data_IF_522346858735
#
_entry.id   IF_522346858735
#
_cell.length_a   1.000
_cell.length_b   1.000
_cell.length_c   1.000
_cell.angle_alpha   90.00
_cell.angle_beta   90.00
_cell.angle_gamma   90.00
#
_symmetry.space_group_name_H-M   'P 1'
#
loop_
_entity.id
_entity.type
_entity.pdbx_description
1 polymer ?
#
# COMPACT_ATOMS: atom_id res chain seq x y z
N UNK A 1 72.62 3.95 19.73
CA UNK A 1 71.25 4.85 20.33
C UNK A 1 70.20 4.97 19.52
N UNK A 2 69.38 4.28 19.35
CA UNK A 2 68.63 3.62 17.76
C UNK A 2 67.40 5.00 17.43
N UNK A 3 67.49 5.00 16.26
CA UNK A 3 66.40 6.00 15.42
C UNK A 3 65.10 4.91 15.67
N UNK A 4 63.70 6.46 16.34
CA UNK A 4 62.42 5.60 15.41
C UNK A 4 61.56 6.89 15.58
N UNK A 5 60.52 7.26 15.04
CA UNK A 5 59.93 6.43 13.60
C UNK A 5 58.83 7.79 13.51
N UNK A 6 58.82 8.59 12.36
CA UNK A 6 57.43 9.34 12.06
C UNK A 6 56.46 7.92 11.84
N UNK A 7 55.34 8.54 12.72
CA UNK A 7 54.13 8.20 12.33
C UNK A 7 53.40 9.25 11.45
N UNK A 8 53.25 9.06 9.91
CA UNK A 8 52.30 10.07 9.40
C UNK A 8 50.93 9.23 9.90
N UNK A 9 50.00 9.81 10.39
CA UNK A 9 48.11 9.67 10.59
C UNK A 9 47.68 9.97 9.31
N UNK A 10 47.54 8.92 8.04
CA UNK A 10 47.00 9.18 7.19
C UNK A 10 45.66 8.82 7.33
N UNK A 11 44.89 9.85 7.65
CA UNK A 11 43.54 9.55 7.86
C UNK A 11 42.75 9.55 6.59
N UNK A 12 42.38 8.05 6.43
CA UNK A 12 41.74 7.87 5.16
C UNK A 12 40.31 8.30 6.08
N UNK A 13 39.80 9.34 5.38
CA UNK A 13 38.43 9.70 5.19
C UNK A 13 37.78 8.74 3.87
N UNK A 14 37.31 7.54 4.72
CA UNK A 14 35.96 6.99 4.56
C UNK A 14 35.09 7.29 3.25
N UNK A 15 35.34 7.85 2.16
CA UNK A 15 33.90 8.30 1.65
C UNK A 15 32.62 7.48 1.88
N UNK A 16 32.01 7.50 3.16
CA UNK A 16 30.51 6.90 3.05
C UNK A 16 30.28 7.34 1.41
N UNK A 17 29.50 6.66 0.71
CA UNK A 17 28.94 6.29 0.03
C UNK A 17 27.94 6.71 0.40
N UNK A 18 26.81 8.33 0.95
CA UNK A 18 25.57 7.89 1.32
C UNK A 18 25.14 7.31 0.57
N UNK A 19 23.90 6.52 0.51
CA UNK A 19 23.21 6.01 0.19
C UNK A 19 21.91 6.59 -0.35
N UNK A 20 21.66 6.80 -1.46
CA UNK A 20 20.25 7.91 -2.15
C UNK A 20 19.72 7.21 -2.97
N UNK A 21 18.26 7.28 -3.07
CA UNK A 21 17.59 7.20 -3.82
C UNK A 21 16.43 7.89 -4.43
N UNK A 22 16.03 7.64 -5.55
CA UNK A 22 14.55 8.72 -5.63
C UNK A 22 13.19 7.64 -6.27
N UNK A 23 12.94 8.02 -5.79
CA UNK A 23 11.10 7.12 -5.72
C UNK A 23 10.86 6.70 -7.37
N UNK A 24 10.90 7.65 -8.29
CA UNK A 24 10.93 7.37 -10.00
C UNK A 24 12.33 7.37 -10.49
N UNK A 25 13.56 6.61 -9.16
CA UNK A 25 14.05 6.03 -10.42
C UNK A 25 13.95 4.77 -11.33
N UNK A 26 14.42 5.26 -12.69
CA UNK A 26 14.27 3.91 -13.69
C UNK A 26 12.29 4.02 -14.59
N UNK A 27 11.96 5.41 -14.06
CA UNK A 27 10.44 5.63 -14.63
C UNK A 27 11.04 7.08 -15.87
N UNK A 28 10.02 6.87 -16.50
CA UNK A 28 10.22 7.89 -18.08
C UNK A 28 9.26 9.07 -17.93
N UNK A 29 9.34 9.90 -18.97
CA UNK A 29 8.60 11.09 -18.60
C UNK A 29 7.00 10.88 -18.43
N UNK A 30 6.86 10.19 -18.77
CA UNK A 30 5.14 9.61 -18.97
C UNK A 30 4.38 9.31 -17.97
N UNK A 31 5.28 9.14 -17.04
CA UNK A 31 4.88 8.87 -15.33
C UNK A 31 3.95 10.03 -14.44
N UNK A 32 4.02 11.30 -15.23
CA UNK A 32 3.22 12.28 -14.50
C UNK A 32 1.66 11.88 -15.24
N UNK A 33 1.57 11.13 -16.42
CA UNK A 33 0.26 11.10 -16.97
C UNK A 33 -0.08 9.85 -15.83
N UNK A 34 0.67 8.91 -15.48
CA UNK A 34 0.09 7.47 -14.64
C UNK A 34 -0.23 7.95 -13.23
N UNK A 35 0.65 8.89 -12.51
CA UNK A 35 0.40 9.61 -11.52
C UNK A 35 -0.68 10.40 -11.34
N UNK A 36 -1.08 11.14 -12.10
CA UNK A 36 -1.83 12.31 -12.40
C UNK A 36 -1.81 13.43 -11.49
N UNK A 37 -0.66 14.01 -11.27
CA UNK A 37 0.09 14.84 -10.27
C UNK A 37 0.22 15.74 -11.55
N UNK A 38 0.85 16.92 -10.35
CA UNK A 38 1.23 18.48 -11.53
C UNK A 38 2.54 18.01 -11.10
N UNK A 39 3.64 18.60 -12.42
CA UNK A 39 4.51 18.77 -12.34
C UNK A 39 5.54 19.31 -11.30
N UNK A 40 4.78 20.22 -10.49
CA UNK A 40 5.55 20.34 -9.19
C UNK A 40 5.56 19.84 -8.39
N UNK A 41 4.47 18.70 -8.09
CA UNK A 41 4.30 17.88 -7.23
C UNK A 41 4.79 16.30 -7.40
N UNK A 42 5.41 16.22 -9.00
CA UNK A 42 6.22 15.64 -9.39
C UNK A 42 7.49 15.28 -8.89
N UNK A 43 7.94 16.10 -9.19
CA UNK A 43 8.85 16.83 -8.60
C UNK A 43 9.62 16.76 -6.91
N UNK A 44 8.99 16.83 -5.94
CA UNK A 44 8.65 16.99 -5.14
C UNK A 44 8.71 15.67 -4.47
N UNK A 45 8.05 14.76 -4.65
CA UNK A 45 7.69 12.95 -4.92
C UNK A 45 8.87 12.71 -5.19
N UNK A 46 9.54 12.71 -6.43
CA UNK A 46 10.76 12.38 -6.97
C UNK A 46 12.05 12.76 -6.50
N UNK A 47 12.00 13.88 -5.48
CA UNK A 47 13.05 14.42 -4.72
C UNK A 47 14.28 13.06 -4.65
N UNK A 48 15.29 13.77 -3.81
CA UNK A 48 16.45 12.81 -3.59
C UNK A 48 16.25 12.47 -2.19
N UNK A 49 16.05 11.24 -1.70
CA UNK A 49 15.96 10.70 -0.50
C UNK A 49 17.14 10.54 -0.19
N UNK A 50 18.32 11.02 1.13
CA UNK A 50 19.68 10.23 1.36
C UNK A 50 19.19 9.16 2.92
N UNK A 51 18.78 8.12 1.84
CA UNK A 51 18.72 6.78 3.05
C UNK A 51 18.93 5.75 1.82
N UNK A 52 18.96 4.32 2.90
CA UNK A 52 19.64 3.33 2.23
C UNK A 52 17.90 2.99 1.23
N UNK A 53 18.17 2.98 0.25
CA UNK A 53 17.33 2.24 -0.92
C UNK A 53 15.85 1.14 -0.70
N UNK A 54 16.95 -0.18 -0.71
CA UNK A 54 16.32 -1.10 -0.21
C UNK A 54 15.34 -1.37 1.18
N UNK A 55 16.08 -0.67 2.14
CA UNK A 55 16.03 -0.70 3.60
C UNK A 55 14.60 0.16 3.87
N UNK A 56 14.44 1.61 3.07
CA UNK A 56 13.28 2.63 3.36
C UNK A 56 12.11 2.05 2.30
N UNK A 57 12.46 1.26 1.09
CA UNK A 57 11.68 0.64 0.61
C UNK A 57 10.58 -0.63 1.44
N UNK A 58 11.41 -1.23 2.41
CA UNK A 58 11.13 -2.62 3.08
C UNK A 58 10.29 -1.67 4.13
N UNK A 59 10.56 -0.94 5.05
CA UNK A 59 9.96 -0.07 5.70
C UNK A 59 8.88 0.43 5.51
N UNK A 60 8.38 1.05 3.65
CA UNK A 60 7.75 1.65 4.08
C UNK A 60 6.95 0.88 3.18
N UNK A 61 6.78 -0.43 3.26
CA UNK A 61 5.54 -1.41 2.89
C UNK A 61 5.18 -1.92 4.24
N UNK A 62 5.45 -1.15 5.50
CA UNK A 62 5.08 -1.96 6.92
C UNK A 62 5.94 -2.86 7.09
N UNK A 63 6.60 -1.88 8.85
CA UNK A 63 7.15 -2.63 9.27
C UNK A 63 7.25 -4.02 10.30
N UNK A 64 5.88 -4.49 10.10
CA UNK A 64 5.23 -5.82 10.33
C UNK A 64 5.32 -6.49 9.76
N UNK A 65 5.34 -6.47 8.51
CA UNK A 65 5.65 -7.25 7.14
C UNK A 65 6.65 -7.91 6.94
N UNK A 66 7.96 -7.40 7.44
CA UNK A 66 9.53 -8.12 7.43
C UNK A 66 10.26 -8.87 8.49
N UNK A 67 10.67 -9.37 8.64
CA UNK A 67 11.78 -9.80 9.93
C UNK A 67 12.96 -8.58 9.94
N UNK A 68 12.91 -7.47 11.13
CA UNK A 68 13.92 -7.04 10.89
C UNK A 68 15.46 -6.76 11.95
N UNK A 69 16.73 -6.90 11.14
CA UNK A 69 17.81 -7.43 11.63
C UNK A 69 18.10 -5.46 12.41
N UNK A 70 19.21 -5.56 13.84
CA UNK A 70 19.68 -4.44 13.73
C UNK A 70 20.54 -3.05 12.84
N UNK A 71 20.81 -4.10 11.66
CA UNK A 71 21.83 -3.72 10.85
C UNK A 71 20.53 -2.68 9.94
N UNK A 72 19.54 -3.86 9.97
CA UNK A 72 18.69 -2.37 9.30
C UNK A 72 17.92 -1.35 9.43
N UNK A 73 17.81 -1.40 10.84
CA UNK A 73 17.26 -0.53 11.87
C UNK A 73 18.12 0.48 11.57
N UNK A 74 19.32 -0.05 11.94
CA UNK A 74 20.61 1.27 12.75
C UNK A 74 21.13 1.73 10.73
N UNK A 75 21.11 1.75 10.00
CA UNK A 75 20.90 2.10 9.02
C UNK A 75 19.97 2.85 8.50
N UNK A 76 18.19 2.40 8.53
CA UNK A 76 17.52 3.18 8.24
C UNK A 76 17.74 4.49 9.45
N UNK A 77 17.80 4.13 10.47
CA UNK A 77 17.81 5.04 11.78
C UNK A 77 18.75 6.25 11.68
N UNK A 78 19.78 6.77 10.50
CA UNK A 78 20.62 7.20 10.91
C UNK A 78 20.28 8.59 10.59
N UNK A 79 21.04 9.37 10.94
CA UNK A 79 20.61 11.13 11.21
C UNK A 79 20.40 11.84 9.97
N UNK A 80 21.30 11.38 8.39
CA UNK A 80 21.23 11.91 7.43
C UNK A 80 19.47 11.29 6.90
N UNK A 81 19.54 9.91 7.08
CA UNK A 81 18.15 9.35 6.33
C UNK A 81 16.99 10.11 6.81
N UNK A 82 16.53 10.25 8.31
CA UNK A 82 15.85 10.43 9.24
C UNK A 82 15.57 12.34 8.82
N UNK A 83 16.89 13.04 8.79
CA UNK A 83 16.55 14.32 8.47
C UNK A 83 16.16 14.84 6.67
N UNK A 84 16.86 13.39 6.18
CA UNK A 84 16.31 13.96 4.23
C UNK A 84 14.74 13.62 4.55
N UNK A 85 14.12 12.35 5.27
CA UNK A 85 12.59 11.73 5.20
C UNK A 85 12.44 13.11 5.88
N UNK A 86 12.32 13.57 6.53
CA UNK A 86 11.39 15.07 7.00
C UNK A 86 11.56 15.84 5.98
N UNK A 87 12.48 16.45 5.14
CA UNK A 87 12.72 16.98 4.31
C UNK A 87 11.56 16.88 3.10
N UNK A 88 11.85 15.79 2.99
CA UNK A 88 10.95 15.25 1.87
C UNK A 88 9.27 15.63 2.05
N UNK A 89 8.82 14.45 3.42
CA UNK A 89 7.54 15.02 3.64
C UNK A 89 7.04 16.55 3.52
N UNK A 90 8.20 17.48 4.07
CA UNK A 90 7.46 18.91 4.17
C UNK A 90 7.75 19.13 2.54
N UNK A 91 8.56 18.77 1.53
CA UNK A 91 8.76 19.32 0.22
C UNK A 91 7.31 19.05 -0.12
N UNK A 92 7.18 17.59 -0.34
CA UNK A 92 5.73 17.06 -0.79
C UNK A 92 4.07 17.24 -0.17
N UNK A 93 4.38 17.93 0.97
CA UNK A 93 3.29 18.70 1.78
C UNK A 93 2.98 20.09 1.34
N UNK A 94 4.24 20.55 1.06
CA UNK A 94 4.26 22.30 0.48
C UNK A 94 3.58 21.84 -1.66
N UNK A 95 4.13 21.16 -2.03
CA UNK A 95 4.45 20.99 -3.46
C UNK A 95 2.80 20.33 -3.84
N UNK A 96 2.44 19.52 -3.45
CA UNK A 96 1.70 18.39 -3.71
C UNK A 96 -0.04 18.64 -3.26
N UNK A 97 -0.12 19.54 -2.30
CA UNK A 97 -1.31 20.20 -1.19
C UNK A 97 -2.24 19.75 -1.90
N UNK A 98 -3.01 19.13 -3.01
CA UNK A 98 -4.13 19.14 -3.66
C UNK A 98 -4.01 18.20 -4.80
N UNK A 99 -2.89 17.72 -5.23
CA UNK A 99 -2.73 16.56 -5.83
C UNK A 99 -3.22 15.40 -5.22
N UNK A 100 -3.78 14.53 -6.16
CA UNK A 100 -3.63 13.32 -5.51
C UNK A 100 -3.24 11.77 -6.84
N UNK A 101 -3.06 10.89 -6.22
CA UNK A 101 -2.05 9.79 -6.97
C UNK A 101 -3.08 8.32 -7.01
N UNK A 102 -3.32 7.67 -7.70
CA UNK A 102 -3.68 6.62 -7.63
C UNK A 102 -2.93 5.22 -7.23
N UNK A 103 -2.85 4.89 -5.85
CA UNK A 103 -2.59 3.22 -5.56
C UNK A 103 -3.35 2.73 -4.69
N UNK A 104 -2.77 1.37 -5.95
CA UNK A 104 -3.90 -0.06 -5.63
C UNK A 104 -5.39 0.05 -5.57
N UNK A 105 -6.13 0.77 -6.79
CA UNK A 105 -6.88 1.07 -7.26
C UNK A 105 -7.63 2.34 -6.59
N UNK A 106 -6.84 2.69 -5.38
CA UNK A 106 -7.40 3.71 -4.57
C UNK A 106 -7.04 5.06 -5.12
N UNK A 107 -7.70 6.81 -5.20
CA UNK A 107 -7.44 8.15 -5.58
C UNK A 107 -6.83 8.31 -3.48
N UNK A 108 -5.97 8.71 -3.72
CA UNK A 108 -5.25 8.78 -1.99
C UNK A 108 -4.49 10.65 -2.07
N UNK A 109 -4.69 11.20 -1.31
CA UNK A 109 -3.66 12.60 -1.27
C UNK A 109 -2.09 12.44 -1.65
N UNK A 110 -1.27 12.63 -2.65
CA UNK A 110 0.17 12.41 -2.69
C UNK A 110 1.03 12.45 -1.52
N UNK A 111 0.58 13.12 -0.76
CA UNK A 111 1.35 13.07 0.72
C UNK A 111 1.57 11.68 1.44
N UNK A 112 0.54 11.20 1.29
CA UNK A 112 0.05 9.87 1.39
C UNK A 112 1.89 8.91 1.10
N UNK A 113 2.46 9.14 0.04
CA UNK A 113 3.66 8.23 -0.58
C UNK A 113 4.90 8.40 0.98
N UNK A 114 5.22 10.20 1.30
CA UNK A 114 6.19 10.33 1.89
C UNK A 114 5.25 10.04 3.54
N UNK A 115 4.86 10.07 3.56
CA UNK A 115 3.66 9.30 5.32
C UNK A 115 4.08 8.01 5.66
N UNK A 116 4.17 6.85 4.60
CA UNK A 116 4.37 5.42 4.28
C UNK A 116 5.75 5.31 4.77
N UNK A 117 6.60 5.86 4.28
CA UNK A 117 8.29 6.31 4.52
C UNK A 117 8.31 6.97 6.18
N UNK A 118 7.77 8.03 6.27
CA UNK A 118 7.94 8.32 7.82
C UNK A 118 7.62 7.97 8.71
N UNK A 119 6.59 7.52 8.74
CA UNK A 119 5.86 6.92 9.43
C UNK A 119 6.28 5.76 9.89
N UNK A 120 6.98 4.91 9.09
CA UNK A 120 7.67 3.52 9.15
C UNK A 120 9.01 4.10 9.38
N UNK A 121 9.64 4.94 9.74
CA UNK A 121 10.57 5.36 10.04
C UNK A 121 10.69 5.49 11.51
N UNK A 122 9.39 6.59 11.90
CA UNK A 122 9.23 6.94 13.14
C UNK A 122 8.95 6.02 14.22
N UNK A 123 8.18 4.82 13.53
CA UNK A 123 8.12 3.21 14.19
C UNK A 123 9.51 2.52 14.43
N UNK A 124 9.93 2.33 13.42
CA UNK A 124 11.44 1.86 13.16
C UNK A 124 12.18 2.04 13.85
N UNK A 125 12.80 3.73 14.17
CA UNK A 125 13.41 4.25 15.31
C UNK A 125 13.32 4.59 16.61
N UNK A 126 12.08 4.06 17.22
CA UNK A 126 11.75 4.19 18.54
C UNK A 126 12.91 3.23 19.54
N UNK A 127 13.12 4.62 20.62
CA UNK A 127 14.20 3.24 21.11
C UNK A 127 14.19 3.51 22.25
N UNK A 128 14.37 2.69 23.34
CA UNK A 128 13.91 2.95 25.03
C UNK A 128 15.55 3.82 25.65
N UNK A 129 15.30 4.36 26.87
CA UNK A 129 16.05 5.13 27.76
C UNK A 129 17.32 4.36 27.71
N UNK A 130 17.82 3.00 27.23
CA UNK A 130 19.37 2.47 27.33
C UNK A 130 19.43 2.66 25.79
N UNK A 131 19.22 3.02 24.81
CA UNK A 131 19.45 3.02 22.94
C UNK A 131 18.89 1.48 23.07
N UNK A 132 18.14 1.16 23.32
CA UNK A 132 17.89 -0.71 22.12
C UNK A 132 16.93 -0.33 21.41
N UNK A 133 17.05 -0.88 20.52
CA UNK A 133 15.54 -0.35 19.31
C UNK A 133 14.54 -1.45 19.98
N UNK A 134 13.10 -0.33 19.93
CA UNK A 134 11.87 -1.23 20.51
C UNK A 134 11.23 -2.00 19.23
N UNK A 135 11.67 -1.42 17.81
CA UNK A 135 10.71 -2.29 17.11
C UNK A 135 11.74 -4.10 17.21
N UNK A 136 12.76 -3.72 17.43
CA UNK A 136 13.48 -5.10 16.86
C UNK A 136 13.31 -5.73 18.44
N UNK A 137 13.08 -5.18 19.88
CA UNK A 137 12.85 -6.00 21.07
C UNK A 137 11.19 -6.94 20.73
N UNK A 138 10.27 -5.64 19.88
CA UNK A 138 9.03 -6.48 19.44
C UNK A 138 8.50 -7.49 19.01
N UNK A 139 9.64 -7.96 18.00
CA UNK A 139 9.64 -9.16 17.40
C UNK A 139 9.75 -10.82 18.36
N UNK A 140 10.34 -10.02 20.05
CA UNK A 140 10.40 -11.61 20.70
C UNK A 140 9.27 -11.47 21.73
N UNK A 141 8.14 -10.50 21.43
CA UNK A 141 7.04 -10.38 22.40
C UNK A 141 6.08 -11.43 21.74
N UNK A 142 5.79 -12.62 22.38
CA UNK A 142 4.84 -13.46 22.51
C UNK A 142 3.33 -13.54 23.31
N UNK A 143 2.23 -13.28 22.22
CA UNK A 143 1.17 -13.26 22.87
C UNK A 143 0.25 -13.94 22.36
N UNK A 144 -1.26 -13.73 22.56
CA UNK A 144 -2.30 -14.48 22.08
C UNK A 144 -3.01 -13.26 21.54
N UNK A 145 -4.01 -13.48 20.78
CA UNK A 145 -5.31 -12.33 20.16
C UNK A 145 -6.03 -12.33 21.47
N UNK A 146 -6.28 -13.17 22.08
CA UNK A 146 -7.70 -13.27 23.26
C UNK A 146 -7.25 -14.48 24.48
N UNK A 147 -7.41 -14.11 25.42
CA UNK A 147 -7.55 -14.83 26.46
C UNK A 147 -8.60 -16.17 26.74
N UNK A 148 -8.26 -16.83 26.78
CA UNK A 148 -9.46 -18.05 26.60
C UNK A 148 -9.59 -18.94 27.83
N UNK A 149 -10.69 -18.91 28.47
CA UNK A 149 -10.94 -19.98 29.79
C UNK A 149 -10.62 -21.10 28.99
N UNK A 150 -10.20 -22.47 29.68
CA UNK A 150 -9.97 -23.41 29.92
C UNK A 150 -11.40 -24.43 29.63
N UNK A 151 -11.78 -24.46 28.69
CA UNK A 151 -13.28 -25.35 28.35
C UNK A 151 -13.86 -26.20 29.87
N UNK A 152 -13.11 -27.04 29.62
CA UNK A 152 -13.12 -27.58 31.54
C UNK A 152 -13.68 -26.71 32.81
N UNK A 153 -13.33 -25.40 32.76
CA UNK A 153 -13.35 -24.58 33.93
C UNK A 153 -14.73 -24.43 34.64
N UNK A 154 -16.13 -24.83 34.10
CA UNK A 154 -17.38 -24.99 35.29
C UNK A 154 -17.31 -26.76 35.44
N UNK A 155 -16.51 -27.43 34.87
CA UNK A 155 -16.57 -29.12 34.95
C UNK A 155 -15.61 -29.45 36.19
N UNK A 156 -15.58 -29.36 37.05
CA UNK A 156 -14.73 -29.03 38.01
C UNK A 156 -15.37 -29.24 39.18
N UNK A 157 -14.69 -30.12 40.60
CA UNK A 157 -15.77 -29.96 41.46
C UNK A 157 -15.73 -28.69 42.56
N UNK A 158 -14.92 -27.79 42.32
CA UNK A 158 -15.14 -26.50 42.93
C UNK A 158 -14.99 -25.51 41.82
N UNK A 159 -16.10 -25.22 41.08
CA UNK A 159 -16.15 -24.45 39.68
C UNK A 159 -15.78 -22.98 40.00
N UNK A 160 -15.03 -21.73 39.17
CA UNK A 160 -15.21 -20.63 39.80
C UNK A 160 -16.46 -19.85 39.52
N UNK A 161 -16.65 -18.77 40.52
CA UNK A 161 -18.17 -18.20 40.59
C UNK A 161 -19.12 -17.54 39.48
N UNK A 162 -18.44 -17.47 38.51
CA UNK A 162 -18.48 -17.41 37.37
C UNK A 162 -19.22 -18.24 36.41
N UNK A 163 -18.90 -19.34 36.49
CA UNK A 163 -20.16 -20.72 36.20
C UNK A 163 -21.32 -20.36 36.86
N UNK A 164 -21.54 -19.85 37.97
CA UNK A 164 -22.93 -19.84 38.08
C UNK A 164 -23.73 -18.99 37.29
N UNK A 165 -23.04 -18.17 36.31
CA UNK A 165 -23.53 -17.30 35.55
C UNK A 165 -24.34 -17.97 34.45
N UNK A 166 -25.47 -17.86 34.37
CA UNK A 166 -26.43 -18.79 32.97
C UNK A 166 -25.66 -17.98 31.46
N UNK A 167 -25.46 -17.18 31.70
CA UNK A 167 -24.76 -16.31 30.24
C UNK A 167 -23.48 -16.68 30.30
N UNK A 168 -23.15 -17.06 31.30
CA UNK A 168 -21.46 -17.49 30.99
C UNK A 168 -21.15 -18.80 30.03
N UNK A 169 -20.01 -18.53 29.09
CA UNK A 169 -19.59 -19.83 28.06
C UNK A 169 -18.49 -19.34 27.53
N UNK A 170 -17.90 -20.58 28.03
CA UNK A 170 -15.89 -20.19 28.05
C UNK A 170 -15.36 -20.60 26.39
N UNK A 171 -16.51 -20.70 25.71
CA UNK A 171 -16.42 -20.22 23.99
C UNK A 171 -16.72 -19.01 23.37
N UNK A 172 -17.26 -18.46 24.10
CA UNK A 172 -17.16 -17.03 24.22
C UNK A 172 -16.32 -16.07 24.13
N UNK A 173 -15.70 -15.00 23.05
CA UNK A 173 -14.54 -14.32 23.77
C UNK A 173 -15.07 -12.81 23.46
N UNK A 174 -15.28 -12.42 24.60
CA UNK A 174 -15.61 -11.19 24.71
C UNK A 174 -14.92 -10.08 24.65
N UNK A 175 -14.50 -8.72 25.14
CA UNK A 175 -14.05 -7.56 25.53
C UNK A 175 -12.74 -7.90 26.27
N UNK A 176 -13.04 -8.66 27.83
CA UNK A 176 -12.55 -8.36 28.77
C UNK A 176 -11.40 -9.35 28.06
N UNK A 177 -11.82 -10.50 27.61
CA UNK A 177 -10.73 -11.46 26.98
C UNK A 177 -10.05 -11.54 26.19
N UNK A 178 -9.96 -10.03 25.29
CA UNK A 178 -9.24 -9.06 24.35
C UNK A 178 -8.58 -8.12 24.97
N UNK A 179 -8.66 -8.15 26.19
CA UNK A 179 -7.67 -6.92 27.09
C UNK A 179 -6.19 -7.05 27.08
N UNK A 180 -5.22 -5.94 26.54
CA UNK A 180 -4.53 -6.03 26.10
C UNK A 180 -3.37 -6.49 27.62
N UNK A 181 -4.02 -6.07 28.63
CA UNK A 181 -3.32 -6.35 29.96
C UNK A 181 -3.69 -7.41 30.73
N UNK A 182 -4.81 -8.36 30.18
CA UNK A 182 -5.19 -9.55 30.47
C UNK A 182 -3.95 -10.48 29.23
N UNK A 183 -3.46 -10.39 28.26
CA UNK A 183 -2.88 -10.86 27.39
C UNK A 183 -1.49 -10.92 27.15
N UNK A 184 -0.75 -9.44 28.64
CA UNK A 184 0.79 -9.67 28.63
C UNK A 184 0.93 -9.56 30.31
N UNK A 185 1.77 -9.94 30.28
CA UNK A 185 2.46 -10.19 31.59
C UNK A 185 2.39 -8.17 32.34
N UNK A 186 2.74 -7.98 33.28
CA UNK A 186 3.12 -6.70 33.90
C UNK A 186 4.41 -5.84 33.47
N UNK A 187 4.90 -6.60 33.56
CA UNK A 187 6.64 -6.34 32.93
C UNK A 187 6.43 -6.46 31.83
N UNK A 188 6.26 -7.20 30.74
CA UNK A 188 6.41 -6.59 29.65
C UNK A 188 5.05 -5.54 28.81
N UNK A 189 3.87 -5.47 29.64
CA UNK A 189 3.01 -4.37 29.48
C UNK A 189 3.22 -3.14 29.48
N UNK A 190 3.86 -2.69 30.46
CA UNK A 190 4.72 -1.85 31.06
C UNK A 190 6.00 -1.27 30.82
N UNK A 191 6.90 -1.96 29.93
CA UNK A 191 7.88 -2.08 29.61
C UNK A 191 7.78 -0.80 28.65
N UNK A 192 8.80 -0.10 28.22
CA UNK A 192 9.24 1.46 27.65
C UNK A 192 8.75 1.51 26.11
N UNK A 193 9.44 0.07 25.83
CA UNK A 193 9.53 -0.30 23.90
C UNK A 193 7.99 -0.77 23.84
N UNK A 194 7.18 -0.90 24.93
CA UNK A 194 5.97 -1.95 24.27
C UNK A 194 5.01 -0.64 24.76
N UNK A 195 5.13 0.40 25.63
CA UNK A 195 4.25 1.96 25.73
C UNK A 195 4.55 2.46 24.62
N UNK A 196 5.89 2.47 23.58
CA UNK A 196 6.24 3.43 22.45
C UNK A 196 6.01 3.24 21.38
N UNK A 197 5.55 1.77 21.33
CA UNK A 197 5.56 1.15 20.15
C UNK A 197 3.92 1.20 20.08
N UNK A 198 3.26 0.80 21.10
CA UNK A 198 1.47 1.11 21.17
C UNK A 198 0.98 2.95 20.67
N UNK A 199 2.21 4.01 21.78
CA UNK A 199 1.65 5.05 21.19
C UNK A 199 2.00 5.45 19.97
N UNK A 200 2.96 4.81 19.01
CA UNK A 200 3.44 5.55 18.17
C UNK A 200 2.25 5.00 17.01
N UNK A 201 1.77 3.68 16.98
CA UNK A 201 0.31 3.44 16.68
C UNK A 201 -1.17 4.20 16.35
N UNK A 202 -1.04 4.43 17.23
CA UNK A 202 -1.65 5.44 17.80
C UNK A 202 -1.91 7.12 17.04
N UNK A 203 -0.24 7.12 16.70
CA UNK A 203 -0.25 8.20 15.68
C UNK A 203 0.25 7.85 14.22
N UNK A 204 -0.23 7.08 13.59
CA UNK A 204 -0.54 6.77 12.50
C UNK A 204 -1.18 7.26 11.39
N UNK A 205 -1.28 8.34 10.71
CA UNK A 205 -1.90 9.00 9.66
C UNK A 205 -2.49 8.24 8.66
N UNK A 206 -2.54 7.27 8.71
CA UNK A 206 -3.32 5.78 8.04
C UNK A 206 -4.57 4.97 8.97
N UNK A 207 -4.59 5.79 10.32
CA UNK A 207 -5.58 5.46 11.61
C UNK A 207 -7.06 5.54 10.84
N UNK A 208 -7.66 5.01 10.51
CA UNK A 208 -8.82 5.14 9.85
C UNK A 208 -10.08 5.50 11.44
N UNK A 209 -11.23 5.93 11.29
CA UNK A 209 -11.91 6.38 12.40
C UNK A 209 -12.40 5.47 12.53
N UNK A 210 -13.14 5.04 13.91
CA UNK A 210 -13.72 3.64 13.93
C UNK A 210 -14.05 2.83 14.69
N UNK A 211 -14.55 1.76 15.43
CA UNK A 211 -14.69 0.98 16.51
C UNK A 211 -13.05 0.14 17.33
N UNK A 212 -12.68 -0.19 16.07
CA UNK A 212 -11.30 -0.68 16.08
C UNK A 212 -10.51 0.07 16.64
N UNK A 213 -10.30 1.43 16.11
CA UNK A 213 -9.52 2.49 16.37
C UNK A 213 -9.98 3.46 17.77
N UNK A 214 -11.11 3.46 18.12
CA UNK A 214 -11.56 3.27 19.57
C UNK A 214 -10.84 1.97 20.80
N UNK A 215 -11.04 0.93 20.22
CA UNK A 215 -10.39 -0.05 21.07
C UNK A 215 -9.15 0.03 21.47
N UNK A 216 -8.05 0.41 20.29
CA UNK A 216 -7.04 0.73 20.51
C UNK A 216 -6.51 1.91 21.05
N UNK A 217 -7.17 3.01 21.19
CA UNK A 217 -7.21 4.16 22.17
C UNK A 217 -7.82 3.61 23.39
N UNK A 218 -8.64 3.10 23.44
CA UNK A 218 -9.00 2.51 25.55
C UNK A 218 -8.16 1.82 26.01
N UNK A 219 -8.09 0.63 24.96
CA UNK A 219 -6.59 -0.35 25.30
C UNK A 219 -5.20 0.62 25.82
N UNK A 220 -4.86 2.09 25.07
CA UNK A 220 -3.68 2.11 25.04
C UNK A 220 -3.94 3.09 26.34
N UNK A 221 -5.11 3.48 27.04
CA UNK A 221 -5.74 4.31 28.29
C UNK A 221 -5.52 3.51 29.34
N UNK A 222 -5.74 2.15 29.18
CA UNK A 222 -5.89 0.85 30.49
C UNK A 222 -4.26 0.79 30.24
N UNK A 223 -3.31 0.66 29.46
CA UNK A 223 -1.75 0.56 29.53
C UNK A 223 -1.98 1.61 30.77
N UNK A 224 -1.75 2.73 29.87
CA UNK A 224 -0.93 4.03 31.06
C UNK A 224 -1.50 4.02 32.36
N UNK A 225 -2.85 4.19 32.71
CA UNK A 225 -3.34 3.58 33.88
C UNK A 225 -2.50 2.17 34.53
N UNK A 226 -2.75 1.18 34.44
CA UNK A 226 -1.82 0.38 34.69
C UNK A 226 -0.62 0.47 34.90
N UNK A 227 0.29 1.45 34.18
CA UNK A 227 1.53 1.70 34.15
C UNK A 227 2.11 2.79 35.39
N UNK A 228 0.90 3.14 35.77
CA UNK A 228 0.82 4.89 36.50
C UNK A 228 1.72 5.34 35.50
N UNK A 229 1.30 5.41 33.81
CA UNK A 229 2.06 6.59 33.08
C UNK A 229 1.39 7.52 32.85
N UNK A 230 1.98 8.53 31.95
CA UNK A 230 1.05 9.38 31.02
C UNK A 230 2.28 9.72 29.84
N UNK A 231 1.16 9.16 28.48
CA UNK A 231 1.91 9.46 27.32
C UNK A 231 1.35 10.28 26.55
N UNK A 232 1.54 11.71 26.24
CA UNK A 232 0.57 12.04 25.45
C UNK A 232 0.68 11.76 23.86
N UNK A 233 -0.93 11.75 23.46
CA UNK A 233 -0.97 11.42 21.82
C UNK A 233 -2.03 12.10 21.35
N UNK A 234 -2.14 11.95 19.82
CA UNK A 234 -2.80 12.80 19.19
C UNK A 234 -3.17 12.00 18.19
N UNK A 235 -4.37 11.33 17.84
CA UNK A 235 -4.51 10.57 16.59
C UNK A 235 -4.36 11.85 15.21
N UNK A 236 -4.22 10.85 13.93
CA UNK A 236 -4.33 11.85 13.01
C UNK A 236 -5.75 12.06 12.34
N UNK A 237 -5.79 13.47 11.91
CA UNK A 237 -7.03 13.94 11.31
C UNK A 237 -7.02 13.48 10.12
N UNK A 238 -5.89 13.03 9.20
CA UNK A 238 -5.82 12.97 7.53
C UNK A 238 -7.06 12.28 6.93
N UNK A 239 -7.52 12.68 6.31
CA UNK A 239 -8.40 12.24 5.62
C UNK A 239 -7.14 12.37 4.14
N UNK A 240 -6.65 11.05 4.04
CA UNK A 240 -5.82 10.16 2.88
C UNK A 240 -6.48 9.70 1.73
N UNK A 241 -7.46 9.16 2.22
CA UNK A 241 -8.23 8.45 1.05
C UNK A 241 -9.03 9.95 0.36
N UNK A 242 -9.23 9.50 -0.70
CA UNK A 242 -10.18 10.61 -1.60
C UNK A 242 -11.14 9.72 -2.23
N UNK A 243 -10.97 8.36 -2.76
CA UNK A 243 -12.00 7.51 -3.57
C UNK A 243 -11.16 6.21 -4.24
N UNK A 244 -12.46 5.70 -4.81
CA UNK A 244 -11.82 5.43 -5.91
C UNK A 244 -11.93 5.99 -7.01
N UNK A 245 -11.07 5.26 -8.33
CA UNK A 245 -10.58 5.72 -9.59
C UNK A 245 -12.40 5.68 -10.05
N UNK A 246 -13.00 6.91 -10.11
CA UNK A 246 -14.18 7.03 -10.90
C UNK A 246 -13.76 7.57 -12.26
N UNK A 247 -14.12 6.30 -13.38
CA UNK A 247 -13.86 6.29 -14.69
C UNK A 247 -15.12 7.57 -15.07
N UNK A 248 -14.44 8.81 -14.55
CA UNK A 248 -15.13 9.91 -15.56
C UNK A 248 -13.65 10.61 -16.32
N UNK A 249 -13.77 10.35 -17.79
CA UNK A 249 -12.82 11.08 -18.34
C UNK A 249 -12.65 12.47 -17.97
N UNK A 250 -11.98 13.36 -17.00
CA UNK A 250 -11.73 14.37 -17.38
C UNK A 250 -10.98 15.16 -18.05
N UNK A 251 -11.51 15.22 -19.27
CA UNK A 251 -10.87 15.95 -20.45
C UNK A 251 -9.51 17.28 -19.78
N UNK A 252 -8.35 16.63 -19.49
CA UNK A 252 -7.57 17.63 -19.66
C UNK A 252 -7.41 18.12 -20.61
N UNK A 253 -7.32 19.62 -21.25
CA UNK A 253 -7.71 20.65 -21.78
C UNK A 253 -6.61 20.47 -22.82
N UNK A 254 -7.11 19.12 -24.09
CA UNK A 254 -6.04 18.73 -25.41
C UNK A 254 -6.62 20.27 -25.90
N UNK A 255 -6.04 21.17 -26.89
CA UNK A 255 -6.63 22.23 -27.33
C UNK A 255 -7.46 21.22 -28.67
N UNK A 256 -8.99 21.65 -28.31
CA UNK A 256 -10.00 21.87 -28.52
C UNK A 256 -9.41 21.79 -30.48
N UNK A 257 -9.27 21.11 -31.22
CA UNK A 257 -9.57 21.39 -32.47
C UNK A 257 -10.36 20.52 -32.92
N UNK A 258 -12.12 21.75 -33.06
CA UNK A 258 -13.04 20.96 -33.66
C UNK A 258 -13.07 19.90 -34.48
N UNK A 259 -13.91 19.34 -34.53
CA UNK A 259 -14.21 18.33 -35.83
C UNK A 259 -14.60 19.03 -36.92
N UNK A 260 -14.17 19.13 -38.19
CA UNK A 260 -14.66 19.65 -39.12
C UNK A 260 -16.08 19.64 -39.94
N UNK A 261 -16.86 20.89 -38.70
CA UNK A 261 -18.31 20.69 -39.49
C UNK A 261 -18.66 21.87 -40.78
N UNK A 262 -19.37 20.84 -41.74
CA UNK A 262 -19.89 21.39 -42.52
C UNK A 262 -20.94 22.62 -42.61
N UNK A 263 -20.77 23.61 -43.08
CA UNK A 263 -22.19 24.52 -43.26
C UNK A 263 -23.07 23.93 -43.93
N UNK A 264 -24.43 23.77 -43.89
CA UNK A 264 -25.39 23.82 -44.95
C UNK A 264 -26.19 24.70 -45.10
N UNK A 265 -26.07 24.99 -46.27
CA UNK A 265 -26.40 26.37 -46.90
C UNK A 265 -28.49 26.50 -46.95
N UNK A 266 -28.46 24.95 -47.27
CA UNK A 266 -30.05 24.80 -47.46
C UNK A 266 -30.97 24.66 -45.88
N UNK A 267 -30.35 24.52 -44.72
CA UNK A 267 -30.54 24.40 -43.73
C UNK A 267 -30.19 25.39 -42.68
N UNK A 268 -29.09 26.24 -43.21
CA UNK A 268 -28.65 27.27 -41.98
C UNK A 268 -28.08 26.70 -40.82
N UNK A 269 -27.45 25.77 -41.39
CA UNK A 269 -27.23 24.91 -39.82
C UNK A 269 -25.68 24.35 -40.14
N UNK A 270 -24.74 24.13 -39.16
CA UNK A 270 -23.54 23.74 -39.08
C UNK A 270 -24.01 21.75 -38.88
N UNK A 271 -23.46 21.40 -39.58
CA UNK A 271 -23.91 19.97 -39.26
C UNK A 271 -22.32 19.48 -38.70
N UNK A 272 -22.17 18.90 -37.83
CA UNK A 272 -21.02 18.21 -37.04
C UNK A 272 -21.35 16.51 -36.81
N UNK A 273 -20.39 16.03 -37.22
CA UNK A 273 -20.60 14.45 -36.95
C UNK A 273 -20.80 14.15 -35.26
N UNK A 274 -22.13 13.54 -34.93
CA UNK A 274 -21.83 13.00 -33.64
C UNK A 274 -21.07 12.44 -33.13
N UNK A 275 -20.02 12.77 -32.42
CA UNK A 275 -19.07 11.82 -31.87
C UNK A 275 -19.53 10.74 -31.82
N UNK A 276 -19.95 9.65 -32.75
CA UNK A 276 -19.83 8.00 -31.66
C UNK A 276 -18.41 7.80 -31.12
N UNK A 277 -19.05 6.91 -29.81
CA UNK A 277 -18.33 6.35 -29.17
C UNK A 277 -17.70 5.00 -29.94
N UNK A 278 -16.80 4.98 -30.95
CA UNK A 278 -16.00 3.79 -31.84
C UNK A 278 -15.29 2.96 -30.62
N UNK A 279 -16.23 2.16 -30.48
CA UNK A 279 -15.57 1.01 -29.43
C UNK A 279 -13.99 0.55 -30.48
N UNK A 280 -13.13 0.39 -30.12
CA UNK A 280 -11.77 0.42 -30.39
C UNK A 280 -11.61 -1.29 -30.40
N UNK A 281 -11.87 -1.98 -30.24
CA UNK A 281 -11.95 -3.41 -29.40
C UNK A 281 -13.53 -3.69 -29.93
N UNK A 282 -14.22 -4.64 -29.24
CA UNK A 282 -14.72 -5.34 -29.40
C UNK A 282 -16.03 -5.22 -28.93
N UNK A 283 -17.35 -5.31 -29.59
CA UNK A 283 -18.87 -4.50 -28.77
C UNK A 283 -19.20 -6.23 -28.28
N UNK A 284 -19.82 -5.96 -27.14
CA UNK A 284 -20.27 -6.98 -26.22
C UNK A 284 -21.68 -6.80 -25.71
N UNK A 285 -22.55 -7.84 -26.24
CA UNK A 285 -24.27 -7.81 -26.21
C UNK A 285 -24.05 -7.81 -24.16
N UNK A 286 -25.37 -7.95 -23.43
CA UNK A 286 -25.20 -8.13 -22.52
C UNK A 286 -26.06 -9.84 -22.33
N UNK A 287 -25.11 -10.76 -21.64
CA UNK A 287 -25.96 -11.93 -21.64
C UNK A 287 -25.69 -12.82 -20.48
N UNK A 288 -27.25 -13.24 -20.24
CA UNK A 288 -27.74 -13.56 -18.40
C UNK A 288 -26.94 -14.82 -18.28
N UNK A 289 -26.85 -15.63 -19.17
CA UNK A 289 -25.51 -17.06 -19.01
C UNK A 289 -24.76 -17.12 -18.45
N UNK A 290 -23.77 -16.14 -19.20
CA UNK A 290 -22.17 -15.72 -18.42
C UNK A 290 -22.50 -14.90 -17.19
N UNK A 291 -22.12 -15.80 -16.25
CA UNK A 291 -21.84 -15.06 -14.41
C UNK A 291 -20.61 -15.23 -14.19
N UNK A 292 -19.93 -14.24 -13.88
CA UNK A 292 -19.26 -13.57 -12.94
C UNK A 292 -17.94 -13.11 -13.94
N UNK A 293 -16.63 -13.12 -13.43
CA UNK A 293 -15.72 -11.87 -14.75
C UNK A 293 -15.21 -13.16 -15.52
N UNK A 294 -14.63 -14.16 -14.51
CA UNK A 294 -13.98 -15.38 -15.19
C UNK A 294 -14.31 -15.49 -16.33
N UNK A 295 -16.15 -16.25 -16.62
CA UNK A 295 -16.43 -16.84 -17.66
C UNK A 295 -16.34 -15.88 -18.69
N UNK A 296 -16.58 -14.79 -18.44
CA UNK A 296 -16.65 -13.66 -19.47
C UNK A 296 -15.14 -13.12 -19.80
N UNK A 297 -13.99 -13.31 -19.02
CA UNK A 297 -12.59 -13.08 -19.50
C UNK A 297 -12.31 -14.29 -20.33
N UNK A 298 -13.12 -15.05 -20.26
CA UNK A 298 -12.79 -17.02 -21.44
C UNK A 298 -13.40 -17.17 -22.29
N UNK A 299 -14.86 -16.17 -22.12
CA UNK A 299 -15.51 -16.19 -23.50
C UNK A 299 -14.85 -15.03 -24.93
N UNK A 300 -14.77 -13.81 -24.02
CA UNK A 300 -14.28 -12.57 -24.91
C UNK A 300 -12.52 -12.35 -24.99
N UNK A 301 -11.92 -13.49 -24.21
CA UNK A 301 -10.78 -13.53 -24.34
C UNK A 301 -9.92 -12.32 -24.23
N UNK A 302 -10.44 -11.88 -22.76
CA UNK A 302 -9.97 -10.37 -22.41
C UNK A 302 -9.90 -10.67 -20.58
N UNK A 303 -8.47 -9.30 -20.24
CA UNK A 303 -8.07 -9.03 -19.08
C UNK A 303 -9.19 -9.21 -17.65
N UNK A 304 -9.66 -9.69 -16.87
CA UNK A 304 -10.33 -9.69 -15.26
C UNK A 304 -10.57 -8.31 -15.19
N UNK A 305 -9.36 -7.31 -15.36
CA UNK A 305 -9.27 -5.86 -15.02
C UNK A 305 -9.69 -5.04 -15.79
N UNK A 306 -9.62 -4.70 -17.13
CA UNK A 306 -10.47 -4.56 -18.00
C UNK A 306 -12.13 -4.87 -18.16
N UNK A 307 -12.20 -6.38 -17.91
CA UNK A 307 -13.51 -6.63 -17.76
C UNK A 307 -14.40 -5.47 -16.65
N UNK A 308 -13.60 -5.56 -15.21
CA UNK A 308 -14.29 -4.44 -13.90
C UNK A 308 -14.35 -3.01 -14.27
N UNK A 309 -13.10 -2.12 -15.71
CA UNK A 309 -13.46 -1.21 -16.25
C UNK A 309 -14.55 -0.89 -17.22
N UNK A 310 -14.92 -1.80 -17.83
CA UNK A 310 -15.86 -1.63 -18.54
C UNK A 310 -17.12 -1.68 -18.31
N UNK A 311 -17.47 -2.44 -17.23
CA UNK A 311 -18.96 -2.92 -16.50
C UNK A 311 -18.92 -2.18 -15.69
N UNK A 312 -17.94 -1.10 -15.28
CA UNK A 312 -18.22 -0.64 -13.68
C UNK A 312 -18.66 -1.08 -12.71
N UNK A 313 -18.17 -2.78 -12.72
CA UNK A 313 -18.54 -3.35 -11.60
C UNK A 313 -17.42 -4.61 -11.64
N UNK A 314 -17.45 -5.09 -10.54
CA UNK A 314 -16.69 -6.16 -9.54
C UNK A 314 -16.81 -7.83 -9.98
N UNK A 315 -18.10 -7.77 -10.02
CA UNK A 315 -18.13 -9.08 -10.51
C UNK A 315 -19.22 -9.27 -12.22
N UNK A 316 -18.52 -7.99 -12.37
CA UNK A 316 -18.54 -8.31 -14.21
C UNK A 316 -19.86 -8.46 -14.80
N UNK A 317 -20.95 -7.15 -13.94
CA UNK A 317 -22.23 -7.48 -14.20
C UNK A 317 -23.05 -6.19 -14.95
N UNK A 318 -23.47 -6.51 -16.21
CA UNK A 318 -23.89 -5.64 -17.12
C UNK A 318 -25.55 -5.84 -18.11
N UNK A 319 -25.96 -4.71 -18.17
CA UNK A 319 -27.56 -5.05 -18.72
C UNK A 319 -27.04 -3.93 -20.45
N UNK A 320 -26.24 -3.26 -20.58
CA UNK A 320 -26.17 -2.91 -21.87
C UNK A 320 -25.02 -3.23 -22.43
N UNK A 321 -24.93 -2.84 -23.69
CA UNK A 321 -23.38 -3.21 -24.90
C UNK A 321 -22.68 -2.89 -24.18
N UNK A 322 -21.18 -3.70 -23.69
CA UNK A 322 -20.21 -3.10 -23.20
C UNK A 322 -18.92 -2.90 -24.17
N UNK A 323 -18.20 -2.18 -24.40
CA UNK A 323 -16.83 -2.04 -25.21
C UNK A 323 -15.73 -2.65 -24.65
N UNK A 324 -15.13 -3.83 -25.21
CA UNK A 324 -14.29 -4.57 -24.72
C UNK A 324 -12.81 -4.17 -25.16
N UNK A 325 -11.45 -4.43 -24.57
CA UNK A 325 -10.45 -4.88 -25.68
C UNK A 325 -10.49 -5.60 -26.56
N UNK A 326 -9.75 -5.70 -27.65
CA UNK A 326 -9.35 -6.81 -28.91
C UNK A 326 -9.48 -8.75 -28.08
N UNK A 327 -9.69 -9.06 -28.38
CA UNK A 327 -9.52 -10.97 -28.06
C UNK A 327 -7.57 -10.57 -27.80
N UNK A 328 -6.93 -11.21 -26.62
CA UNK A 328 -5.62 -11.92 -26.21
C UNK A 328 -5.58 -12.92 -25.58
N UNK A 329 -4.43 -13.68 -25.59
CA UNK A 329 -4.25 -15.17 -25.34
C UNK A 329 -3.91 -14.25 -23.60
N UNK A 330 -5.38 -15.26 -22.92
CA UNK A 330 -5.43 -15.11 -21.17
C UNK A 330 -4.89 -16.25 -20.92
N UNK A 331 -3.87 -15.58 -19.71
CA UNK A 331 -3.49 -16.43 -18.26
C UNK A 331 -4.15 -16.53 -16.96
N UNK A 332 -4.45 -17.58 -16.12
CA UNK A 332 -5.10 -17.45 -15.42
C UNK A 332 -3.99 -17.33 -14.24
N UNK A 333 -4.07 -16.59 -13.35
CA UNK A 333 -2.84 -16.66 -11.72
C UNK A 333 -3.90 -17.29 -10.83
N UNK A 334 -3.27 -18.88 -11.01
CA UNK A 334 -3.29 -19.60 -10.36
C UNK A 334 -2.33 -20.32 -9.21
N UNK A 335 -1.13 -19.44 -8.66
CA UNK A 335 -0.64 -19.53 -7.09
C UNK A 335 -0.62 -18.21 -6.48
N UNK A 336 -0.76 -17.78 -5.20
CA UNK A 336 -0.26 -17.05 -4.29
C UNK A 336 0.75 -16.64 -4.16
N UNK A 337 0.80 -15.26 -4.29
CA UNK A 337 2.01 -14.41 -4.23
C UNK A 337 2.89 -14.48 -5.16
N UNK A 338 1.95 -14.33 -6.36
CA UNK A 338 2.74 -14.60 -8.07
C UNK A 338 2.92 -13.23 -8.61
N UNK A 339 4.19 -12.87 -8.55
CA UNK A 339 4.62 -11.31 -8.88
C UNK A 339 4.63 -11.27 -10.52
N UNK A 340 4.68 -9.68 -10.70
CA UNK A 340 4.88 -9.44 -12.41
C UNK A 340 6.08 -10.38 -12.77
N UNK A 341 7.29 -10.00 -11.84
CA UNK A 341 8.25 -10.79 -12.17
C UNK A 341 8.15 -12.00 -12.52
N UNK A 342 7.65 -12.85 -11.70
CA UNK A 342 7.56 -14.32 -12.02
C UNK A 342 6.90 -14.43 -12.98
N UNK A 343 5.66 -13.74 -13.36
CA UNK A 343 5.10 -14.07 -14.70
C UNK A 343 5.94 -13.47 -15.66
N UNK A 344 6.61 -12.42 -15.78
CA UNK A 344 7.32 -11.99 -17.17
C UNK A 344 8.34 -12.81 -17.91
N UNK A 345 8.93 -13.66 -16.08
CA UNK A 345 9.65 -14.64 -16.48
C UNK A 345 9.23 -16.16 -17.09
N UNK A 346 7.94 -16.48 -16.56
CA UNK A 346 7.11 -17.24 -17.09
C UNK A 346 6.81 -17.31 -18.21
N UNK A 347 6.14 -16.03 -18.69
CA UNK A 347 5.90 -15.73 -20.30
C UNK A 347 7.20 -15.77 -21.19
N UNK A 348 7.86 -15.01 -21.00
CA UNK A 348 9.14 -15.02 -21.79
C UNK A 348 9.80 -16.44 -22.26
N UNK A 349 10.44 -16.47 -23.52
CA UNK A 349 10.91 -17.25 -23.72
C UNK A 349 12.60 -17.23 -24.34
N UNK A 350 13.01 -18.51 -25.18
CA UNK A 350 14.75 -17.95 -25.51
C UNK A 350 14.48 -17.15 -26.97
N UNK A 351 13.37 -16.56 -27.71
CA UNK A 351 13.07 -15.99 -28.92
C UNK A 351 12.64 -14.72 -28.49
N UNK A 352 11.54 -14.71 -27.24
CA UNK A 352 10.84 -13.38 -27.13
C UNK A 352 10.96 -13.46 -25.76
N UNK A 353 11.75 -11.67 -25.34
CA UNK A 353 11.92 -11.37 -23.63
C UNK A 353 10.84 -10.37 -23.62
N UNK A 354 9.63 -11.20 -22.88
CA UNK A 354 8.99 -10.31 -22.39
C UNK A 354 9.61 -9.19 -20.96
N UNK A 355 9.42 -7.70 -21.22
CA UNK A 355 9.57 -6.61 -20.16
C UNK A 355 8.39 -6.35 -19.13
N UNK A 356 8.88 -6.48 -18.03
CA UNK A 356 7.75 -5.80 -17.14
C UNK A 356 6.52 -4.53 -17.82
N UNK A 357 7.20 -3.79 -17.79
CA UNK A 357 6.79 -2.62 -19.04
C UNK A 357 5.62 -2.72 -20.37
N UNK A 358 6.01 -4.02 -20.84
CA UNK A 358 4.97 -4.75 -22.01
C UNK A 358 4.06 -5.34 -21.33
N UNK A 359 4.20 -5.98 -20.63
CA UNK A 359 3.50 -6.88 -19.32
C UNK A 359 2.35 -6.09 -18.69
N UNK A 360 3.00 -5.09 -18.21
CA UNK A 360 1.88 -4.28 -17.79
C UNK A 360 1.04 -3.12 -18.85
N UNK A 361 1.94 -2.58 -19.63
CA UNK A 361 1.34 -2.54 -20.92
C UNK A 361 -0.23 -3.50 -21.89
N UNK A 362 0.08 -4.93 -21.44
CA UNK A 362 -1.09 -5.55 -21.88
C UNK A 362 -1.89 -5.96 -21.26
N UNK A 363 -2.00 -5.12 -19.91
CA UNK A 363 -2.53 -5.36 -18.45
C UNK A 363 -2.61 -4.03 -17.85
N UNK A 364 -3.27 -3.32 -18.60
CA UNK A 364 -3.27 -1.84 -17.95
C UNK A 364 -4.22 -1.73 -16.40
N UNK A 365 -4.98 -2.48 -16.56
CA UNK A 365 -5.88 -2.94 -15.58
C UNK A 365 -5.65 -3.89 -14.37
N UNK A 366 -4.83 -4.60 -14.59
CA UNK A 366 -3.91 -5.83 -13.13
C UNK A 366 -4.37 -5.74 -12.07
N UNK A 367 -4.89 -6.63 -11.68
CA UNK A 367 -5.62 -6.74 -10.13
C UNK A 367 -4.61 -6.76 -8.90
N UNK A 368 -4.58 -6.21 -8.01
CA UNK A 368 -3.68 -6.28 -7.01
C UNK A 368 -2.23 -5.66 -7.38
N UNK A 369 -1.47 -5.69 -6.14
CA UNK A 369 -0.05 -4.91 -7.17
C UNK A 369 1.06 -6.14 -7.64
N UNK A 370 1.56 -5.59 -8.05
CA UNK A 370 2.74 -6.55 -9.01
C UNK A 370 3.64 -7.43 -8.20
N UNK A 371 3.62 -7.10 -6.71
CA UNK A 371 4.17 -8.51 -5.86
C UNK A 371 3.45 -8.92 -5.11
N UNK A 372 2.22 -9.42 -5.58
CA UNK A 372 1.26 -10.19 -5.17
C UNK A 372 -0.29 -9.83 -5.87
N UNK A 373 0.03 -10.37 -7.59
CA UNK A 373 -0.86 -10.31 -8.73
C UNK A 373 -2.60 -11.67 -7.86
N UNK A 374 -3.67 -10.61 -8.00
CA UNK A 374 -4.58 -11.17 -7.49
C UNK A 374 -4.49 -12.06 -8.19
N UNK A 375 -5.36 -13.71 -6.95
CA UNK A 375 -5.86 -15.08 -7.35
C UNK A 375 -7.07 -15.17 -8.11
N UNK A 376 -6.88 -16.11 -9.31
CA UNK A 376 -7.97 -16.36 -10.33
C UNK A 376 -8.36 -15.46 -11.51
N UNK A 377 -7.73 -14.14 -11.33
CA UNK A 377 -7.41 -12.99 -12.81
C UNK A 377 -7.30 -13.51 -14.09
N UNK A 378 -7.51 -13.21 -14.71
CA UNK A 378 -7.19 -13.51 -16.42
C UNK A 378 -6.32 -12.09 -16.98
N UNK A 379 -5.47 -12.61 -17.40
CA UNK A 379 -4.03 -11.59 -17.43
C UNK A 379 -3.70 -11.73 -19.04
N UNK A 380 -3.68 -10.88 -20.20
CA UNK A 380 -2.88 -10.68 -21.40
C UNK A 380 -1.91 -11.32 -21.47
N UNK A 381 -1.37 -11.71 -22.38
CA UNK A 381 -0.02 -11.87 -22.91
C UNK A 381 -0.51 -11.36 -24.70
N UNK A 382 0.74 -11.10 -25.19
CA UNK A 382 0.51 -10.38 -26.52
C UNK A 382 2.29 -11.24 -27.14
N UNK A 383 2.15 -12.18 -27.87
CA UNK A 383 2.96 -12.73 -28.60
C UNK A 383 2.78 -11.74 -29.82
N UNK A 384 4.01 -10.57 -30.33
CA UNK A 384 3.58 -10.30 -31.65
C UNK A 384 3.65 -11.16 -32.86
N UNK A 385 2.90 -10.95 -33.68
CA UNK A 385 2.74 -11.52 -34.97
C UNK A 385 3.51 -10.79 -36.13
#
# INVERSE_FOLDING_TARGET
MEIYMLLFLTCFAIRCSNASFNLLDGFDTTIQDAFGVSSKCLSAVNATIACDEATAKMASQGMDENYWYEENITTLCSSECRSSMTSWLSLVESDCKTDTITQAGSVVKAITVPLQYTYALDLACLQNDAKDWCFIESQTWVGSDYVRYDPEICFVENPPEICEDTSFDPDIIDSTLQSVVGLYEPDLYCDECFLKIWRQRLLSPFLTTGDWTQFRIDAFEELQSNCSIHMPYVTSDYSLFVGTPTATPTATSAIHIPPACTFDLASGQYICPTASTSCTGQIVEANPELRGCSAIADEFHVSTGDLRVATGNDFCAFQEQICLPLPCTTIEITKYDETCSDMVKQISNSTHRVTQEQFMGWNPHLMGPCDSMALGQRICVRYDV
#
